data_IF_023017164899
#
_entry.id   IF_023017164899
#
_cell.length_a   1.000
_cell.length_b   1.000
_cell.length_c   1.000
_cell.angle_alpha   90.00
_cell.angle_beta   90.00
_cell.angle_gamma   90.00
#
_symmetry.space_group_name_H-M   'P 1'
#
loop_
_entity.id
_entity.type
_entity.pdbx_description
1 polymer ?
#
# COMPACT_ATOMS: atom_id res chain seq x y z
N UNK A 1 20.50 41.40 37.48
CA UNK A 1 19.49 41.30 38.64
C UNK A 1 18.24 41.09 38.28
N UNK A 2 17.79 39.36 37.90
CA UNK A 2 16.72 38.99 37.96
C UNK A 2 15.63 38.98 39.05
N UNK A 3 13.88 39.89 38.90
CA UNK A 3 13.53 39.92 40.01
C UNK A 3 13.08 38.33 40.72
N UNK A 4 12.59 38.18 42.08
CA UNK A 4 12.22 36.96 42.71
C UNK A 4 10.75 36.34 42.10
N UNK A 5 9.70 37.47 41.72
CA UNK A 5 8.51 37.21 41.09
C UNK A 5 8.98 36.23 39.86
N UNK A 6 9.72 36.76 38.60
CA UNK A 6 9.83 35.85 37.66
C UNK A 6 11.05 34.57 37.50
N UNK A 7 11.55 34.47 38.64
CA UNK A 7 12.22 33.03 38.72
C UNK A 7 10.92 32.34 39.19
N UNK A 8 10.66 32.98 40.72
CA UNK A 8 8.98 31.89 40.80
C UNK A 8 7.94 31.35 39.63
N UNK A 9 7.74 32.32 38.50
CA UNK A 9 7.12 31.92 37.40
C UNK A 9 7.77 31.30 36.41
N UNK A 10 8.70 31.37 36.46
CA UNK A 10 10.12 30.10 35.51
C UNK A 10 9.71 28.87 36.23
N UNK A 11 9.73 28.82 37.50
CA UNK A 11 9.68 27.58 38.37
C UNK A 11 8.75 26.41 38.42
N UNK A 12 7.45 27.49 38.33
CA UNK A 12 6.34 26.83 38.13
C UNK A 12 5.91 26.53 36.98
N UNK A 13 6.42 26.80 35.63
CA UNK A 13 6.53 26.64 34.71
C UNK A 13 7.02 25.23 33.96
N UNK A 14 8.26 25.24 34.41
CA UNK A 14 9.19 23.54 34.22
C UNK A 14 8.33 22.89 35.42
N UNK A 15 7.64 23.35 36.35
CA UNK A 15 7.61 21.83 36.91
C UNK A 15 6.17 21.42 36.64
N UNK A 16 4.99 22.01 35.85
CA UNK A 16 4.04 22.03 35.31
C UNK A 16 4.79 21.06 33.76
N UNK A 17 5.28 21.93 33.32
CA UNK A 17 5.96 20.86 31.77
C UNK A 17 6.90 19.31 32.26
N UNK A 18 7.41 19.38 33.38
CA UNK A 18 7.74 17.68 33.66
C UNK A 18 5.79 17.01 34.26
N UNK A 19 5.51 17.37 35.06
CA UNK A 19 4.52 17.16 35.36
C UNK A 19 3.44 16.15 34.22
N UNK A 20 3.25 17.19 33.36
CA UNK A 20 2.92 17.14 31.38
C UNK A 20 3.39 15.97 31.18
N UNK A 21 4.70 16.03 31.26
CA UNK A 21 5.54 15.38 30.86
C UNK A 21 5.41 13.62 31.08
N UNK A 22 5.78 14.01 32.72
CA UNK A 22 5.52 11.93 33.25
C UNK A 22 3.61 11.67 33.07
N UNK A 23 2.78 12.28 33.23
CA UNK A 23 1.42 11.87 32.89
C UNK A 23 1.14 11.26 31.49
N UNK A 24 2.09 11.76 30.40
CA UNK A 24 1.21 11.41 29.51
C UNK A 24 2.75 9.93 28.91
N UNK A 25 3.87 10.34 29.14
CA UNK A 25 4.37 8.97 29.48
C UNK A 25 3.60 7.45 30.04
N UNK A 26 2.85 7.80 31.32
CA UNK A 26 2.46 6.95 31.44
C UNK A 26 0.98 6.22 30.95
N UNK A 27 0.64 7.33 30.57
CA UNK A 27 -0.65 6.96 29.35
C UNK A 27 -0.20 6.12 27.98
N UNK A 28 0.78 6.50 27.73
CA UNK A 28 1.00 5.58 26.50
C UNK A 28 2.04 4.04 27.14
N UNK A 29 2.51 3.83 28.54
CA UNK A 29 2.85 2.87 28.79
C UNK A 29 1.52 1.86 29.08
N UNK A 30 0.53 2.45 29.45
CA UNK A 30 -0.85 1.52 29.77
C UNK A 30 -1.23 1.17 28.65
N UNK A 31 -1.67 2.12 27.55
CA UNK A 31 -2.21 1.68 26.26
C UNK A 31 -1.05 0.94 25.38
N UNK A 32 0.71 1.09 25.31
CA UNK A 32 0.87 -0.21 24.83
C UNK A 32 1.07 -1.54 25.29
N UNK A 33 0.96 -1.31 27.28
CA UNK A 33 0.34 -2.80 27.85
C UNK A 33 -0.80 -3.37 27.60
N UNK A 34 -2.09 -2.42 27.26
CA UNK A 34 -3.32 -3.27 27.23
C UNK A 34 -3.11 -3.47 25.72
N UNK A 35 -2.65 -3.06 24.91
CA UNK A 35 -2.81 -3.14 23.78
C UNK A 35 -1.40 -4.98 23.33
N UNK A 36 -0.62 -4.96 24.01
CA UNK A 36 -0.15 -6.07 24.21
C UNK A 36 -0.94 -7.32 24.69
N UNK A 37 -1.37 -7.20 25.79
CA UNK A 37 -2.11 -8.38 26.52
C UNK A 37 -3.10 -8.42 25.38
N UNK A 38 -3.75 -7.56 24.91
CA UNK A 38 -4.94 -7.98 23.75
C UNK A 38 -4.16 -8.79 22.59
N UNK A 39 -3.32 -8.71 22.48
CA UNK A 39 -2.36 -9.28 21.04
C UNK A 39 -1.95 -10.79 21.81
N UNK A 40 -1.28 -10.90 22.63
CA UNK A 40 -1.16 -11.97 23.34
C UNK A 40 -2.85 -12.89 23.31
N UNK A 41 -3.33 -12.91 24.16
CA UNK A 41 -4.88 -13.31 24.47
C UNK A 41 -5.68 -13.47 22.56
N UNK A 42 -5.55 -12.54 21.77
CA UNK A 42 -5.89 -13.04 20.42
C UNK A 42 -4.85 -14.38 19.44
N UNK A 43 -3.72 -14.38 20.38
CA UNK A 43 -2.66 -15.27 20.19
C UNK A 43 -2.60 -16.68 20.57
N UNK A 44 -2.84 -16.84 21.44
CA UNK A 44 -3.34 -17.93 22.64
C UNK A 44 -5.03 -18.29 22.00
N UNK A 45 -5.48 -17.97 22.16
CA UNK A 45 -7.27 -18.43 21.03
C UNK A 45 -7.03 -19.12 19.77
N UNK A 46 -6.10 -18.14 19.01
CA UNK A 46 -5.83 -19.22 17.94
C UNK A 46 -5.29 -20.15 17.69
N UNK A 47 -4.20 -20.69 19.08
CA UNK A 47 -3.51 -21.36 19.09
C UNK A 47 -4.54 -22.66 19.81
N UNK A 48 -4.68 -22.16 20.83
CA UNK A 48 -5.70 -23.61 21.02
C UNK A 48 -6.79 -24.15 19.99
N UNK A 49 -7.31 -23.22 19.25
CA UNK A 49 -8.09 -23.51 18.45
C UNK A 49 -7.43 -24.23 17.13
N UNK A 50 -6.91 -23.81 16.71
CA UNK A 50 -5.54 -25.14 15.60
C UNK A 50 -5.25 -26.93 16.26
N UNK A 51 -5.39 -26.60 17.58
CA UNK A 51 -5.04 -28.38 18.18
C UNK A 51 -6.00 -29.09 18.21
N UNK A 52 -6.99 -28.43 18.18
CA UNK A 52 -8.72 -29.53 17.95
C UNK A 52 -9.29 -30.05 16.33
N UNK A 53 -8.32 -29.25 15.87
CA UNK A 53 -8.89 -30.15 13.96
C UNK A 53 -7.97 -30.71 14.12
N UNK A 54 -7.14 -32.18 14.59
CA UNK A 54 -6.25 -32.95 13.69
C UNK A 54 -6.77 -34.37 14.92
N UNK A 55 -8.06 -34.75 13.69
CA UNK A 55 -8.37 -35.80 14.28
C UNK A 55 -9.40 -36.06 12.76
N UNK A 56 -8.48 -36.62 11.89
CA UNK A 56 -8.89 -37.05 10.62
C UNK A 56 -8.80 -38.84 9.96
N UNK A 57 -10.20 -38.94 10.33
CA UNK A 57 -10.29 -40.42 9.59
C UNK A 57 -9.78 -40.56 8.30
N UNK A 58 -9.23 -41.59 8.08
CA UNK A 58 -8.53 -41.71 6.67
C UNK A 58 -9.78 -43.11 6.24
N UNK A 59 -11.09 -42.30 5.39
CA UNK A 59 -11.25 -43.01 4.23
C UNK A 59 -12.39 -42.32 3.39
N UNK A 60 -12.36 -41.43 2.80
CA UNK A 60 -13.22 -41.53 1.44
C UNK A 60 -13.10 -40.70 0.22
N UNK A 61 -12.34 -41.22 -0.75
CA UNK A 61 -12.53 -40.65 -2.33
C UNK A 61 -13.63 -40.14 -2.47
N UNK A 62 -13.94 -38.38 -2.50
CA UNK A 62 -15.06 -38.48 -3.12
C UNK A 62 -14.43 -36.99 -4.25
N UNK A 63 -14.10 -37.13 -5.23
CA UNK A 63 -13.75 -36.91 -6.75
C UNK A 63 -14.75 -35.20 -6.37
N UNK A 64 -13.62 -34.15 -5.69
CA UNK A 64 -14.12 -32.90 -6.01
C UNK A 64 -13.74 -32.49 -7.22
N UNK A 65 -14.71 -31.82 -8.04
CA UNK A 65 -14.55 -31.10 -9.05
C UNK A 65 -13.88 -30.12 -8.93
N UNK A 66 -12.54 -29.74 -10.03
CA UNK A 66 -11.99 -28.43 -9.67
C UNK A 66 -12.80 -27.16 -10.49
N UNK A 67 -13.09 -26.69 -9.04
CA UNK A 67 -13.38 -25.47 -9.53
C UNK A 67 -12.24 -24.24 -9.29
N UNK A 68 -11.43 -24.07 -10.56
CA UNK A 68 -10.42 -23.43 -10.68
C UNK A 68 -10.66 -21.52 -10.50
N UNK A 69 -10.10 -22.11 -8.84
CA UNK A 69 -9.52 -20.80 -8.41
C UNK A 69 -8.24 -19.92 -9.25
N UNK A 70 -8.83 -18.95 -10.00
CA UNK A 70 -7.68 -18.29 -10.50
C UNK A 70 -6.46 -17.69 -9.73
N UNK A 71 -5.44 -18.38 -9.02
CA UNK A 71 -4.65 -17.93 -8.47
C UNK A 71 -4.26 -16.85 -9.27
N UNK A 72 -3.78 -15.52 -8.57
CA UNK A 72 -2.90 -14.88 -9.42
C UNK A 72 -0.88 -15.03 -8.74
N UNK A 73 -0.50 -14.82 -10.04
CA UNK A 73 0.88 -15.61 -9.84
C UNK A 73 1.69 -13.95 -9.09
N UNK A 74 2.32 -13.71 -8.04
CA UNK A 74 3.44 -12.77 -7.83
C UNK A 74 4.55 -12.91 -9.12
N UNK A 75 4.67 -11.31 -9.21
CA UNK A 75 6.48 -11.04 -10.40
C UNK A 75 6.92 -11.70 -10.33
N UNK A 76 7.70 -12.30 -9.01
CA UNK A 76 8.51 -13.40 -8.91
C UNK A 76 7.91 -14.84 -9.15
N UNK A 77 6.56 -14.95 -9.36
CA UNK A 77 6.11 -16.36 -9.50
C UNK A 77 6.03 -17.55 -8.20
N UNK A 78 6.57 -16.92 -7.35
CA UNK A 78 7.06 -17.99 -6.07
C UNK A 78 5.96 -18.23 -4.89
N UNK A 79 4.86 -16.94 -4.85
CA UNK A 79 3.60 -16.83 -3.96
C UNK A 79 2.65 -16.63 -4.57
N UNK A 80 1.61 -17.25 -4.19
CA UNK A 80 0.02 -16.89 -5.13
C UNK A 80 -0.53 -15.38 -3.86
N UNK A 81 -1.47 -14.81 -4.64
CA UNK A 81 -2.10 -13.85 -4.26
C UNK A 81 -3.52 -14.52 -3.82
N UNK A 82 -4.25 -14.41 -2.58
CA UNK A 82 -4.99 -14.63 -2.79
C UNK A 82 -6.38 -13.89 -2.73
N UNK A 83 -7.49 -14.52 -2.94
CA UNK A 83 -8.81 -13.77 -4.27
C UNK A 83 -8.87 -13.05 -3.13
N UNK A 84 -9.42 -12.10 -3.83
CA UNK A 84 -10.26 -10.52 -2.95
C UNK A 84 -11.25 -10.85 -2.03
N UNK A 85 -11.60 -10.81 -0.87
CA UNK A 85 -12.47 -11.04 0.32
C UNK A 85 -13.25 -10.38 1.05
N UNK A 86 -13.10 -8.71 0.55
CA UNK A 86 -12.91 -7.33 1.42
C UNK A 86 -12.07 -6.89 1.87
N UNK A 87 -11.06 -7.39 1.51
CA UNK A 87 -9.41 -6.70 2.04
C UNK A 87 -8.83 -5.98 1.40
N UNK A 88 -8.73 -4.59 1.43
CA UNK A 88 -8.35 -3.44 0.88
C UNK A 88 -6.76 -4.35 -0.01
N UNK A 89 -5.98 -4.99 0.57
CA UNK A 89 -4.59 -5.28 1.11
C UNK A 89 -4.25 -6.78 1.23
N UNK A 90 -3.35 -7.27 0.80
CA UNK A 90 -2.92 -8.23 1.50
C UNK A 90 -1.00 -8.45 2.08
N UNK A 91 -0.29 -8.76 2.90
CA UNK A 91 1.37 -8.71 2.67
C UNK A 91 1.51 -9.86 2.02
N UNK A 92 2.72 -9.75 1.51
CA UNK A 92 3.64 -11.07 0.59
C UNK A 92 4.78 -10.80 1.15
N UNK A 93 5.48 -12.07 1.25
CA UNK A 93 6.81 -12.28 1.50
C UNK A 93 6.73 -12.23 3.08
N UNK A 94 6.18 -12.20 4.00
CA UNK A 94 6.40 -11.87 4.95
C UNK A 94 6.20 -10.14 5.32
N UNK A 95 6.28 -9.25 4.64
CA UNK A 95 6.04 -7.68 4.15
C UNK A 95 7.37 -7.28 4.09
N UNK A 96 8.33 -8.40 3.04
CA UNK A 96 9.36 -8.16 3.04
C UNK A 96 10.08 -7.64 1.25
N UNK A 97 10.43 -6.10 0.91
CA UNK A 97 10.54 -6.57 -0.77
C UNK A 97 11.38 -7.60 -0.76
N UNK A 98 11.52 -7.72 -2.50
CA UNK A 98 12.56 -8.53 -3.00
C UNK A 98 13.88 -7.81 -3.18
N UNK A 99 14.02 -6.36 -2.51
CA UNK A 99 15.66 -5.48 -2.71
C UNK A 99 16.61 -6.58 -2.15
N UNK A 100 17.60 -6.62 -3.30
CA UNK A 100 19.43 -7.19 -2.75
C UNK A 100 19.84 -6.03 -2.16
N UNK A 101 21.11 -6.60 -1.92
CA UNK A 101 22.31 -5.55 -1.61
C UNK A 101 22.50 -4.54 -3.05
N UNK A 102 22.64 -5.71 -3.67
CA UNK A 102 23.19 -4.58 -5.18
C UNK A 102 21.85 -3.60 -6.19
N UNK A 103 20.92 -3.67 -5.04
CA UNK A 103 19.63 -2.49 -5.99
C UNK A 103 19.91 -1.16 -4.63
N UNK A 104 20.58 -1.44 -3.37
CA UNK A 104 20.62 -0.26 -2.71
C UNK A 104 21.84 0.56 -3.40
N UNK A 105 21.20 1.96 -3.74
CA UNK A 105 21.87 3.07 -4.15
C UNK A 105 21.53 4.21 -3.76
N UNK A 106 22.13 5.51 -3.56
CA UNK A 106 22.11 6.84 -3.29
C UNK A 106 21.96 7.94 -4.60
N UNK A 107 22.17 7.15 -5.55
CA UNK A 107 21.41 7.63 -6.91
C UNK A 107 20.02 7.71 -7.08
N UNK A 108 19.66 9.00 -7.75
CA UNK A 108 18.45 9.59 -7.63
C UNK A 108 17.76 8.61 -9.33
N UNK A 109 16.81 7.70 -9.42
CA UNK A 109 15.93 7.31 -10.80
C UNK A 109 15.21 7.28 -10.63
N UNK A 110 14.33 6.94 -12.16
CA UNK A 110 13.03 6.77 -12.36
C UNK A 110 12.96 5.69 -13.78
N UNK A 111 12.15 4.76 -13.27
CA UNK A 111 12.23 4.10 -14.80
C UNK A 111 10.96 3.35 -14.78
N UNK A 112 10.69 3.43 -16.03
CA UNK A 112 8.92 3.04 -15.96
C UNK A 112 8.63 2.03 -17.94
N UNK A 113 8.51 0.79 -17.03
CA UNK A 113 8.36 -0.48 -17.99
C UNK A 113 7.86 0.38 -19.80
N UNK A 114 7.92 0.05 -20.97
CA UNK A 114 7.32 0.14 -21.83
C UNK A 114 6.04 -0.40 -21.81
N UNK A 115 5.07 0.07 -22.62
CA UNK A 115 3.42 -0.46 -22.78
C UNK A 115 3.56 -2.04 -23.35
N UNK A 116 2.82 -2.85 -23.03
CA UNK A 116 3.26 -4.29 -23.98
C UNK A 116 1.76 -4.23 -25.18
N UNK A 117 1.92 -5.50 -25.55
CA UNK A 117 0.81 -5.22 -26.96
C UNK A 117 -0.57 -4.80 -26.79
N UNK A 118 -0.95 -4.91 -25.77
CA UNK A 118 -2.21 -4.41 -25.36
C UNK A 118 -2.88 -3.02 -24.69
N UNK A 119 -1.51 -2.42 -24.57
CA UNK A 119 -1.32 -0.84 -24.41
C UNK A 119 -1.13 -0.83 -22.73
N UNK A 120 -0.55 -1.93 -22.26
CA UNK A 120 -0.51 -1.98 -20.56
C UNK A 120 0.29 -1.59 -20.02
N UNK A 121 0.05 -1.05 -19.34
CA UNK A 121 1.85 -0.68 -18.29
C UNK A 121 2.13 -2.14 -17.15
N UNK A 122 3.88 -1.58 -17.21
CA UNK A 122 4.28 -2.64 -16.94
C UNK A 122 4.90 -1.87 -15.42
N UNK A 123 6.31 -2.64 -15.33
CA UNK A 123 6.29 -2.55 -13.55
C UNK A 123 7.08 -0.87 -13.86
N UNK A 124 6.61 0.21 -13.21
CA UNK A 124 7.54 1.16 -12.69
C UNK A 124 8.32 1.23 -11.25
N UNK A 125 9.68 2.00 -11.43
CA UNK A 125 11.00 1.26 -10.23
C UNK A 125 11.40 2.47 -10.21
N UNK A 126 11.56 3.29 -8.63
CA UNK A 126 12.20 4.51 -8.66
C UNK A 126 13.08 4.11 -7.45
N UNK A 127 13.99 5.11 -6.87
CA UNK A 127 14.70 5.80 -5.80
C UNK A 127 13.76 6.60 -5.59
N UNK A 128 13.45 6.95 -4.56
CA UNK A 128 12.27 7.91 -4.15
C UNK A 128 13.16 9.17 -3.51
N UNK A 129 13.47 10.25 -3.84
CA UNK A 129 14.29 10.85 -2.88
C UNK A 129 13.78 12.27 -2.90
N UNK A 130 14.41 13.46 -2.12
CA UNK A 130 13.72 14.69 -2.28
C UNK A 130 14.06 15.34 -3.62
N UNK A 131 15.12 15.06 -4.11
CA UNK A 131 15.35 15.76 -5.76
C UNK A 131 14.10 15.37 -6.84
N UNK A 132 13.21 14.19 -6.95
CA UNK A 132 12.66 13.89 -7.87
C UNK A 132 10.95 14.22 -7.04
N UNK A 133 11.12 14.38 -6.10
CA UNK A 133 9.40 15.03 -5.56
C UNK A 133 8.99 16.27 -6.29
N UNK A 134 7.90 16.49 -6.20
CA UNK A 134 7.12 17.59 -7.52
C UNK A 134 7.74 18.62 -7.02
N UNK A 135 8.31 20.04 -8.10
CA UNK A 135 8.81 21.59 -7.46
C UNK A 135 7.37 21.91 -7.82
N UNK A 136 6.82 21.50 -8.70
CA UNK A 136 5.50 22.26 -9.66
C UNK A 136 3.98 21.67 -8.89
N UNK A 137 2.98 22.53 -8.88
CA UNK A 137 1.64 21.96 -9.00
C UNK A 137 1.34 20.70 -9.80
N UNK A 138 0.63 20.26 -9.44
CA UNK A 138 0.12 18.79 -10.84
C UNK A 138 -0.87 19.13 -11.63
N UNK A 139 -0.61 19.03 -12.81
CA UNK A 139 -1.51 19.20 -13.97
C UNK A 139 -2.30 18.55 -13.96
N UNK A 140 -3.44 18.35 -15.38
CA UNK A 140 -4.17 18.02 -15.82
C UNK A 140 -3.87 16.55 -16.50
N UNK A 141 -4.38 15.26 -16.69
CA UNK A 141 -3.87 13.69 -17.02
C UNK A 141 -5.21 13.05 -17.30
N UNK A 142 -6.41 14.28 -18.12
CA UNK A 142 -7.74 13.56 -18.61
C UNK A 142 -7.42 13.41 -20.08
N UNK A 143 -6.15 13.39 -20.65
CA UNK A 143 -6.27 13.10 -21.89
C UNK A 143 -5.68 11.45 -22.18
N UNK A 144 -4.93 10.94 -21.05
CA UNK A 144 -4.05 9.67 -20.95
C UNK A 144 -5.69 8.95 -20.53
N UNK A 145 -5.74 7.84 -21.28
CA UNK A 145 -6.80 6.73 -20.99
C UNK A 145 -6.18 5.57 -21.20
N UNK A 146 -5.60 4.89 -19.91
CA UNK A 146 -5.35 3.45 -19.60
C UNK A 146 -6.04 2.34 -20.40
N UNK A 147 -5.36 1.37 -20.37
CA UNK A 147 -6.28 0.33 -21.25
C UNK A 147 -7.27 0.04 -19.95
N UNK A 148 -8.56 -0.53 -20.94
CA UNK A 148 -9.73 -0.72 -19.88
C UNK A 148 -10.55 0.39 -19.40
N UNK A 149 -10.30 1.65 -19.99
CA UNK A 149 -10.48 2.66 -19.53
C UNK A 149 -11.94 2.82 -20.23
N UNK A 150 -12.94 2.93 -19.13
CA UNK A 150 -14.29 3.43 -18.88
C UNK A 150 -14.76 4.75 -17.82
N UNK A 151 -15.55 5.91 -18.36
CA UNK A 151 -16.41 6.66 -17.48
C UNK A 151 -17.29 6.30 -16.95
N UNK A 152 -17.24 5.58 -16.18
CA UNK A 152 -18.13 5.26 -15.16
C UNK A 152 -18.40 5.82 -13.84
N UNK A 153 -20.10 5.91 -13.32
CA UNK A 153 -20.44 6.45 -11.99
C UNK A 153 -21.59 5.67 -11.07
N UNK A 154 -21.20 5.09 -10.19
CA UNK A 154 -22.10 5.11 -8.58
C UNK A 154 -22.06 5.53 -7.64
N UNK A 155 -23.00 6.63 -8.05
CA UNK A 155 -23.01 7.77 -7.28
C UNK A 155 -23.84 7.48 -5.87
N UNK A 156 -24.48 6.20 -5.78
CA UNK A 156 -25.36 5.64 -4.44
C UNK A 156 -24.01 4.77 -3.48
N UNK A 157 -23.30 4.18 -4.10
CA UNK A 157 -22.02 3.22 -3.72
C UNK A 157 -20.80 3.93 -3.81
N UNK A 158 -20.59 4.82 -4.47
CA UNK A 158 -18.98 5.54 -4.32
C UNK A 158 -19.05 7.03 -4.25
N UNK A 159 -18.69 7.34 -3.02
CA UNK A 159 -18.94 9.16 -2.42
C UNK A 159 -18.60 9.65 -3.32
N UNK A 160 -17.51 9.50 -4.18
CA UNK A 160 -16.77 10.70 -5.19
C UNK A 160 -17.13 10.20 -6.84
N UNK A 161 -18.28 9.42 -6.65
CA UNK A 161 -19.34 8.91 -7.52
C UNK A 161 -18.95 7.98 -8.56
N UNK A 162 -17.66 8.54 -9.38
CA UNK A 162 -16.44 7.39 -10.41
C UNK A 162 -15.79 6.23 -9.77
N UNK A 163 -16.10 5.16 -10.74
CA UNK A 163 -15.46 3.94 -10.37
C UNK A 163 -13.90 4.25 -10.56
N UNK A 164 -13.91 4.80 -11.50
CA UNK A 164 -12.27 4.44 -12.27
C UNK A 164 -11.62 6.01 -12.02
N UNK A 165 -10.11 5.80 -11.82
CA UNK A 165 -8.98 6.83 -11.38
C UNK A 165 -8.07 6.59 -12.77
N UNK A 166 -7.58 7.55 -13.04
CA UNK A 166 -5.99 7.52 -13.25
C UNK A 166 -5.09 6.81 -12.51
N UNK A 167 -5.35 5.46 -11.99
CA UNK A 167 -3.97 5.88 -10.92
C UNK A 167 -2.99 5.83 -11.44
N UNK A 168 -1.67 6.50 -10.78
CA UNK A 168 -0.69 6.75 -10.58
C UNK A 168 0.30 5.55 -10.28
N UNK A 169 0.96 4.47 -10.81
CA UNK A 169 1.51 3.17 -9.81
C UNK A 169 2.92 4.18 -8.92
N UNK A 170 3.87 5.52 -9.30
CA UNK A 170 4.27 5.84 -8.57
C UNK A 170 3.77 7.48 -9.00
N UNK A 171 3.26 7.38 -7.32
CA UNK A 171 2.66 8.70 -7.17
C UNK A 171 2.93 10.00 -7.46
N UNK A 172 2.51 11.55 -8.11
CA UNK A 172 2.47 12.63 -8.38
C UNK A 172 3.23 12.96 -7.13
N UNK A 173 3.06 12.78 -5.69
CA UNK A 173 3.81 13.56 -4.62
C UNK A 173 5.44 12.74 -4.55
N UNK A 174 5.79 11.57 -5.40
CA UNK A 174 6.76 10.90 -5.06
C UNK A 174 7.73 11.28 -5.98
N UNK A 175 7.16 11.57 -7.40
CA UNK A 175 8.25 11.41 -8.59
C UNK A 175 8.21 12.90 -9.17
N UNK A 176 7.18 13.56 -9.04
CA UNK A 176 6.64 14.47 -9.71
C UNK A 176 6.32 14.45 -11.12
N UNK A 177 6.36 12.99 -11.61
CA UNK A 177 5.49 12.35 -12.75
C UNK A 177 4.16 12.45 -13.05
N UNK A 178 3.66 13.29 -13.83
CA UNK A 178 2.42 13.34 -14.23
C UNK A 178 1.46 13.39 -15.28
N UNK A 179 1.54 13.27 -16.20
CA UNK A 179 1.12 12.92 -17.76
C UNK A 179 1.55 11.74 -18.61
N UNK A 180 2.48 10.74 -17.36
CA UNK A 180 3.23 9.24 -18.21
C UNK A 180 2.08 8.55 -18.24
N UNK A 181 1.54 8.33 -19.49
CA UNK A 181 0.97 6.79 -20.04
C UNK A 181 1.49 5.60 -19.62
N UNK A 182 2.76 5.52 -19.29
CA UNK A 182 3.56 4.22 -18.63
C UNK A 182 3.61 4.42 -17.30
N UNK A 183 3.12 4.97 -16.09
CA UNK A 183 2.62 5.15 -15.11
C UNK A 183 0.96 5.36 -14.47
N UNK A 184 0.08 4.91 -15.54
CA UNK A 184 -1.40 5.42 -15.03
C UNK A 184 -1.67 3.90 -15.45
N UNK A 185 -2.30 3.95 -14.55
CA UNK A 185 -3.62 2.27 -14.88
C UNK A 185 -4.87 2.77 -14.40
N UNK A 186 -5.62 1.84 -15.08
CA UNK A 186 -7.72 2.07 -14.68
C UNK A 186 -7.45 1.67 -13.58
N UNK A 187 -7.97 2.26 -12.92
CA UNK A 187 -7.47 1.77 -11.05
C UNK A 187 -8.96 2.25 -10.31
N UNK A 188 -9.38 1.13 -9.47
CA UNK A 188 -10.38 1.89 -9.12
C UNK A 188 -10.55 3.15 -8.22
N UNK A 189 -12.02 3.73 -7.33
CA UNK A 189 -11.23 4.67 -6.26
C UNK A 189 -10.98 4.21 -5.34
N UNK A 190 -11.19 2.84 -4.75
CA UNK A 190 -11.13 2.13 -3.34
C UNK A 190 -9.21 1.99 -3.47
N UNK A 191 -8.83 1.25 -4.75
CA UNK A 191 -7.86 0.79 -4.95
C UNK A 191 -6.43 2.16 -4.42
N UNK A 192 -6.81 3.23 -5.60
CA UNK A 192 -6.24 4.43 -4.91
C UNK A 192 -6.32 4.94 -4.04
N UNK A 193 -7.22 5.18 -3.20
CA UNK A 193 -7.43 6.06 -2.17
C UNK A 193 -7.08 5.27 -0.86
N UNK A 194 -7.51 3.63 -0.65
CA UNK A 194 -7.80 2.86 0.54
C UNK A 194 -6.42 1.96 0.46
N UNK A 195 -6.26 1.66 -1.20
CA UNK A 195 -4.98 0.55 -1.11
C UNK A 195 -3.67 1.26 -1.54
N UNK A 196 -3.78 2.04 -2.09
CA UNK A 196 -2.20 2.99 -2.11
C UNK A 196 -1.93 4.21 -1.99
N UNK A 197 -2.75 5.12 -1.62
CA UNK A 197 -2.39 6.42 -0.72
C UNK A 197 -1.38 6.32 0.17
N UNK A 198 -2.54 5.03 1.75
CA UNK A 198 -1.16 5.16 2.62
C UNK A 198 -0.19 4.67 2.79
N UNK A 199 0.19 4.03 1.77
CA UNK A 199 1.87 3.41 1.59
C UNK A 199 2.57 4.70 0.88
N UNK A 200 2.12 5.32 -0.29
CA UNK A 200 2.51 6.36 -0.66
C UNK A 200 2.75 7.66 0.40
N UNK A 201 1.88 7.89 0.96
CA UNK A 201 1.98 8.66 1.95
C UNK A 201 2.97 8.98 3.21
N UNK A 202 3.37 7.49 3.60
CA UNK A 202 4.20 7.36 4.33
C UNK A 202 5.61 7.14 3.76
N UNK A 203 5.75 6.77 2.65
CA UNK A 203 7.24 6.81 1.61
C UNK A 203 7.48 8.39 1.78
N UNK A 204 6.31 9.23 1.23
CA UNK A 204 6.58 10.72 1.02
C UNK A 204 7.06 11.36 2.23
N UNK A 205 6.49 11.41 3.05
CA UNK A 205 6.39 11.67 4.70
C UNK A 205 8.31 11.43 5.14
N UNK A 206 8.07 10.03 4.95
CA UNK A 206 9.78 9.79 5.04
C UNK A 206 10.68 10.53 4.34
N UNK A 207 10.56 10.59 3.21
CA UNK A 207 11.66 10.92 2.13
C UNK A 207 11.31 12.44 2.85
N UNK A 208 10.46 13.56 2.87
CA UNK A 208 10.50 14.85 3.81
C UNK A 208 10.77 14.79 5.43
N UNK A 209 10.89 14.38 5.42
CA UNK A 209 11.36 13.81 7.13
C UNK A 209 12.64 13.70 7.30
N UNK A 210 13.40 12.91 6.40
CA UNK A 210 14.62 12.46 6.82
C UNK A 210 15.87 12.74 5.83
N UNK A 211 15.27 13.37 4.82
CA UNK A 211 16.06 13.17 3.20
C UNK A 211 16.52 11.95 3.05
N UNK A 212 16.89 10.99 3.25
CA UNK A 212 17.03 9.64 2.87
C UNK A 212 16.16 9.37 1.66
N UNK A 213 16.83 7.89 0.97
CA UNK A 213 15.93 7.67 -0.44
C UNK A 213 15.33 6.22 -0.15
N UNK A 214 14.30 5.84 -0.63
CA UNK A 214 13.47 5.19 -0.42
C UNK A 214 14.02 4.00 -2.07
N UNK A 215 13.62 2.68 -2.20
CA UNK A 215 13.64 2.23 -3.50
C UNK A 215 12.01 1.54 -3.73
N UNK A 216 11.80 2.27 -4.11
CA UNK A 216 10.06 1.83 -4.32
C UNK A 216 9.35 1.47 -5.69
N UNK A 217 8.50 0.36 -5.69
CA UNK A 217 9.10 -0.87 -7.03
C UNK A 217 6.84 -0.98 -7.11
N UNK A 218 6.52 -0.53 -7.86
CA UNK A 218 4.89 -0.91 -8.36
C UNK A 218 4.64 -2.17 -9.38
N UNK A 219 4.07 -3.10 -9.75
CA UNK A 219 4.07 -4.10 -10.75
C UNK A 219 2.84 -3.99 -10.78
N UNK A 220 1.53 -3.72 -11.88
CA UNK A 220 0.65 -4.01 -12.12
C UNK A 220 0.38 -5.67 -12.40
N UNK A 221 -0.67 -6.35 -11.58
CA UNK A 221 -0.96 -7.65 -11.77
C UNK A 221 -2.37 -7.87 -13.09
N UNK A 222 -1.27 -8.24 -14.09
CA UNK A 222 -2.99 -8.82 -15.25
C UNK A 222 -2.73 -10.22 -15.59
N UNK A 223 -4.31 -10.81 -15.52
CA UNK A 223 -4.17 -12.33 -15.78
C UNK A 223 -4.57 -12.64 -17.30
N UNK A 224 -3.53 -13.01 -17.92
CA UNK A 224 -3.53 -13.25 -19.18
C UNK A 224 -4.31 -12.08 -20.04
N UNK A 225 -5.34 -11.69 -21.38
CA UNK A 225 -5.85 -10.65 -21.98
C UNK A 225 -6.93 -9.75 -21.00
N UNK A 226 -6.43 -9.74 -19.63
CA UNK A 226 -7.05 -8.69 -18.88
C UNK A 226 -7.16 -7.40 -19.50
N UNK A 227 -7.85 -6.47 -19.59
CA UNK A 227 -7.43 -4.95 -19.79
C UNK A 227 -7.22 -3.78 -18.80
N UNK A 228 -7.97 -4.54 -17.41
CA UNK A 228 -7.70 -3.65 -15.95
C UNK A 228 -6.83 -4.79 -15.02
N UNK A 229 -5.85 -4.43 -14.37
CA UNK A 229 -4.92 -5.30 -13.51
C UNK A 229 -5.75 -5.44 -12.42
N UNK A 230 -5.60 -6.93 -11.71
CA UNK A 230 -6.08 -7.26 -10.40
C UNK A 230 -5.76 -6.83 -9.56
N UNK A 231 -4.77 -5.99 -9.17
CA UNK A 231 -3.90 -5.32 -8.29
C UNK A 231 -2.85 -4.29 -8.76
N UNK A 232 -2.37 -4.32 -7.83
CA UNK A 232 -0.88 -3.96 -8.10
C UNK A 232 -0.28 -4.56 -6.65
N UNK A 233 1.05 -4.80 -6.71
CA UNK A 233 2.32 -5.67 -5.99
C UNK A 233 2.95 -4.38 -5.61
N UNK A 234 3.35 -3.51 -4.71
CA UNK A 234 4.09 -2.72 -4.27
C UNK A 234 4.90 -2.90 -3.20
N UNK A 235 5.97 -2.56 -3.73
CA UNK A 235 7.50 -3.29 -2.66
C UNK A 235 8.11 -1.78 -2.35
N UNK A 236 8.77 -1.58 -1.03
CA UNK A 236 9.70 -0.47 -0.88
C UNK A 236 10.32 -0.57 0.31
N UNK A 237 11.34 -0.19 0.53
CA UNK A 237 12.95 0.14 1.15
C UNK A 237 13.69 1.04 1.37
N UNK A 238 13.93 1.69 2.65
CA UNK A 238 14.33 2.87 2.94
C UNK A 238 15.82 2.54 2.46
N UNK A 239 16.36 3.14 2.23
CA UNK A 239 18.17 2.96 2.10
C UNK A 239 19.09 3.18 2.93
N UNK A 240 19.47 4.46 3.50
CA UNK A 240 20.66 4.74 4.43
C UNK A 240 20.33 3.91 5.83
N UNK A 241 18.90 3.82 6.28
CA UNK A 241 19.05 2.50 7.09
C UNK A 241 18.65 1.16 6.95
N UNK A 242 18.88 0.82 6.09
CA UNK A 242 18.22 -0.63 5.58
C UNK A 242 16.91 -0.89 5.99
N UNK A 243 15.71 -0.07 5.56
CA UNK A 243 14.58 -0.19 5.89
C UNK A 243 14.32 -0.22 7.57
N UNK A 244 14.66 0.01 8.05
CA UNK A 244 14.36 0.43 9.76
C UNK A 244 13.05 1.87 9.30
N UNK A 245 13.04 2.52 8.67
CA UNK A 245 12.10 3.71 8.45
C UNK A 245 11.17 2.89 7.55
N UNK A 246 11.24 2.36 6.68
CA UNK A 246 10.56 2.15 5.16
C UNK A 246 10.86 0.62 5.25
N UNK A 247 9.70 -0.34 5.35
CA UNK A 247 9.96 -1.46 4.76
C UNK A 247 8.85 -2.45 4.77
N UNK A 248 7.89 -2.49 3.51
CA UNK A 248 6.77 -3.38 3.22
C UNK A 248 6.79 -4.04 1.85
N UNK A 249 6.10 -4.71 1.67
CA UNK A 249 5.47 -5.51 0.67
C UNK A 249 4.43 -6.33 0.48
N UNK A 250 3.61 -6.01 -0.33
CA UNK A 250 1.87 -6.11 -0.32
C UNK A 250 1.29 -5.97 -1.78
N UNK A 251 0.42 -6.76 -1.64
CA UNK A 251 -0.71 -6.23 -3.09
C UNK A 251 -1.67 -5.87 -2.52
N UNK A 252 -1.94 -4.39 -3.39
CA UNK A 252 -3.34 -3.74 -3.20
C UNK A 252 -4.26 -4.26 -4.58
N UNK A 253 -5.56 -4.60 -3.77
CA UNK A 253 -6.68 -4.92 -4.83
C UNK A 253 -7.54 -3.99 -5.85
N UNK A 254 -7.34 -4.44 -7.41
CA UNK A 254 -8.16 -3.20 -7.82
C UNK A 254 -9.85 -3.35 -8.03
N UNK A 255 -10.15 -3.50 -6.73
CA UNK A 255 -11.60 -3.75 -6.54
C UNK A 255 -12.25 -2.83 -6.03
N UNK A 256 -13.28 -2.77 -6.23
CA UNK A 256 -14.34 -1.64 -5.50
C UNK A 256 -15.67 -2.52 -4.67
N UNK A 257 -15.95 -2.26 -2.98
CA UNK A 257 -16.84 -2.72 -2.38
C UNK A 257 -18.53 -2.57 -3.00
N UNK A 258 -19.00 -3.24 -3.33
CA UNK A 258 -20.32 -3.23 -3.55
C UNK A 258 -20.34 -3.00 -5.60
N UNK A 259 -19.43 -3.52 -6.30
CA UNK A 259 -19.13 -3.06 -7.20
C UNK A 259 -18.66 -4.47 -7.97
N UNK A 260 -19.11 -5.22 -8.83
CA UNK A 260 -18.47 -6.71 -9.64
C UNK A 260 -17.75 -5.57 -10.76
N UNK A 261 -16.25 -5.36 -11.29
CA UNK A 261 -15.54 -5.31 -12.14
C UNK A 261 -15.34 -6.86 -13.23
N UNK A 262 -15.41 -6.33 -14.50
CA UNK A 262 -14.93 -7.81 -15.51
C UNK A 262 -13.29 -6.95 -16.15
N UNK A 263 -12.89 -7.64 -15.00
CA UNK A 263 -10.96 -7.70 -15.70
C UNK A 263 -10.99 -7.58 -17.36
N UNK A 264 -11.08 -8.29 -18.07
CA UNK A 264 -11.00 -8.57 -19.40
C UNK A 264 -11.20 -6.97 -20.03
N UNK A 265 -12.36 -6.39 -20.02
CA UNK A 265 -12.66 -5.06 -20.18
C UNK A 265 -12.75 -3.93 -19.47
N UNK A 266 -12.98 -4.20 -18.87
CA UNK A 266 -13.10 -3.00 -17.36
C UNK A 266 -14.38 -2.16 -17.25
N UNK A 267 -15.32 -3.10 -18.14
CA UNK A 267 -16.82 -3.09 -17.74
C UNK A 267 -17.44 -3.36 -16.08
N UNK A 268 -18.22 -2.79 -15.95
CA UNK A 268 -18.76 -3.25 -14.42
C UNK A 268 -20.39 -2.96 -13.94
N UNK A 269 -20.30 -3.49 -13.38
CA UNK A 269 -22.02 -3.42 -12.61
C UNK A 269 -22.21 -3.60 -11.08
N UNK A 270 -23.36 -2.41 -10.22
CA UNK A 270 -23.44 -2.93 -9.39
C UNK A 270 -23.71 -4.47 -8.76
N UNK A 271 -22.82 -5.04 -7.74
CA UNK A 271 -22.91 -5.97 -7.15
C UNK A 271 -24.16 -6.72 -5.90
#
# INVERSE_FOLDING_TARGET
MFSRKLKRKFFVAALGFILAGTSYRTTIQEILASNLERVVDMTTENAENAWNVIDVDQNETASVENVSSGEIETWNGSESIPDYAGQTYVELNGNKPYFTDDDLTADAFEIYSDLDSLGRCGQAYANICKELMPTEERGEIGMIKPSGWHTVKYPDVIKDRYLYNRCHLIAFCLAGENANEKNLITGTRYLNVEGMLPFETEVAKYVEDTNNHVLYRVTPIFVSDELTCRGVEMEALSVEDNGAGICFHIFAYNEQPGITIDHRTGDSQEG
#
